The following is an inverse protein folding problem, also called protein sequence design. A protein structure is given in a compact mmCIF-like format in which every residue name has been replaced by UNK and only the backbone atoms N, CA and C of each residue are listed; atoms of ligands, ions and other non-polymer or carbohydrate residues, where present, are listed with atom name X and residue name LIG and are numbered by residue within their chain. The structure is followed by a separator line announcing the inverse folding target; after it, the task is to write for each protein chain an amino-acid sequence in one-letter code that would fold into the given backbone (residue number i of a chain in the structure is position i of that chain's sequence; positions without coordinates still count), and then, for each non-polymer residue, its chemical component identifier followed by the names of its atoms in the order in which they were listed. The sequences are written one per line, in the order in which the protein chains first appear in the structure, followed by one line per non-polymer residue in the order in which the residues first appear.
data_IF_873898829174
#
_entry.id   IF_873898829174
#
_cell.length_a   1.000
_cell.length_b   1.000
_cell.length_c   1.000
_cell.angle_alpha   90.00
_cell.angle_beta   90.00
_cell.angle_gamma   90.00
#
_symmetry.space_group_name_H-M   'P 1'
#
loop_
_entity.id
_entity.type
_entity.pdbx_description
1 polymer ?
#
# COMPACT_ATOMS: atom_id res chain seq x y z
N UNK A 1 -10.28 -24.20 -11.77
CA UNK A 1 -10.90 -23.30 -10.91
C UNK A 1 -10.60 -22.21 -11.04
N UNK A 2 -9.40 -21.34 -10.94
CA UNK A 2 -8.84 -20.14 -11.61
C UNK A 2 -9.35 -19.83 -12.58
N UNK A 3 -9.17 -20.32 -13.43
CA UNK A 3 -9.24 -19.70 -15.08
C UNK A 3 -10.94 -20.13 -15.88
N UNK A 4 -11.62 -20.79 -14.51
CA UNK A 4 -12.90 -21.12 -15.01
C UNK A 4 -13.80 -19.36 -14.50
N UNK A 5 -13.70 -18.71 -13.85
CA UNK A 5 -13.83 -17.76 -13.36
C UNK A 5 -13.86 -16.60 -14.52
N UNK A 6 -15.22 -16.64 -14.95
CA UNK A 6 -15.71 -15.52 -16.54
C UNK A 6 -15.78 -13.85 -15.24
N UNK A 7 -14.87 -13.42 -15.25
CA UNK A 7 -14.89 -11.95 -14.59
C UNK A 7 -15.66 -10.80 -15.61
N UNK A 8 -15.41 -11.04 -16.60
CA UNK A 8 -15.60 -10.05 -17.91
C UNK A 8 -17.51 -10.20 -17.90
N UNK A 9 -17.95 -11.39 -18.08
CA UNK A 9 -19.70 -11.37 -17.29
C UNK A 9 -19.79 -10.86 -16.31
N UNK A 10 -19.48 -10.40 -15.30
CA UNK A 10 -19.72 -9.39 -14.00
C UNK A 10 -19.19 -8.45 -14.19
N UNK A 11 -18.99 -7.95 -15.28
CA UNK A 11 -18.46 -6.50 -15.69
C UNK A 11 -20.70 -6.02 -16.76
N UNK A 12 -21.51 -6.70 -16.69
CA UNK A 12 -22.43 -6.40 -17.46
C UNK A 12 -22.76 -6.16 -18.58
N UNK A 13 -21.47 -6.60 -19.32
CA UNK A 13 -21.39 -5.95 -20.90
C UNK A 13 -22.54 -5.58 -21.66
N UNK A 14 -23.15 -4.33 -22.38
CA UNK A 14 -24.42 -4.16 -22.80
C UNK A 14 -25.98 -3.44 -22.19
N UNK A 15 -25.69 -3.87 -21.15
CA UNK A 15 -26.54 -3.55 -20.09
C UNK A 15 -25.90 -2.06 -19.64
N UNK A 16 -24.43 -1.63 -19.21
CA UNK A 16 -23.78 -1.24 -18.88
C UNK A 16 -22.61 -0.69 -20.04
N UNK A 17 -21.82 0.69 -19.06
CA UNK A 17 -20.73 0.59 -20.06
C UNK A 17 -19.50 -0.09 -19.28
N UNK A 18 -19.62 -1.15 -18.68
CA UNK A 18 -18.61 -2.01 -18.08
C UNK A 18 -17.30 -1.90 -17.39
N UNK A 19 -18.04 -0.15 -17.11
CA UNK A 19 -16.36 -0.25 -16.09
C UNK A 19 -16.54 -0.61 -14.81
N UNK A 20 -17.66 -1.45 -13.66
CA UNK A 20 -17.62 -2.25 -12.76
C UNK A 20 -17.69 -3.13 -12.87
N UNK A 21 -17.53 -3.65 -11.92
CA UNK A 21 -18.01 -5.54 -11.68
C UNK A 21 -19.15 -5.43 -10.57
N UNK A 22 -19.85 -6.02 -11.10
CA UNK A 22 -21.14 -6.30 -10.03
C UNK A 22 -21.24 -7.08 -8.90
N UNK A 23 -21.23 -7.11 -8.05
CA UNK A 23 -20.97 -8.25 -6.66
C UNK A 23 -21.85 -9.57 -7.22
N UNK A 24 -22.70 -9.56 -7.55
CA UNK A 24 -23.79 -10.49 -7.67
C UNK A 24 -24.47 -10.86 -9.58
N UNK A 25 -24.65 -12.01 -9.46
CA UNK A 25 -25.24 -12.72 -10.50
C UNK A 25 -26.32 -13.45 -10.01
N UNK A 26 -27.73 -13.73 -10.65
CA UNK A 26 -28.56 -14.76 -10.49
C UNK A 26 -28.96 -15.54 -11.80
N UNK A 27 -28.61 -17.26 -12.14
CA UNK A 27 -29.86 -17.49 -12.55
C UNK A 27 -31.55 -16.96 -13.30
N UNK A 28 -31.61 -16.81 -11.55
CA UNK A 28 -33.42 -16.84 -11.68
C UNK A 28 -33.43 -15.24 -11.59
N UNK A 29 -32.69 -14.64 -11.35
CA UNK A 29 -32.77 -13.03 -10.81
C UNK A 29 -32.26 -11.91 -11.60
N UNK A 30 -31.25 -12.32 -12.37
CA UNK A 30 -30.13 -11.28 -13.02
C UNK A 30 -29.38 -11.03 -12.06
N UNK A 31 -29.55 -9.45 -12.20
CA UNK A 31 -28.62 -8.31 -12.09
C UNK A 31 -29.46 -7.69 -10.75
N UNK A 32 -31.11 -8.16 -10.55
CA UNK A 32 -31.60 -7.80 -9.45
C UNK A 32 -31.05 -6.98 -8.39
N UNK A 33 -30.01 -7.24 -7.69
CA UNK A 33 -29.20 -6.94 -6.80
C UNK A 33 -28.17 -5.89 -6.76
N UNK A 34 -28.38 -5.76 -8.09
CA UNK A 34 -27.68 -3.99 -8.77
C UNK A 34 -26.89 -3.18 -7.62
N UNK A 35 -25.64 -4.43 -7.43
CA UNK A 35 -24.85 -3.47 -6.45
C UNK A 35 -23.17 -3.52 -7.33
N UNK A 36 -22.90 -2.42 -8.09
CA UNK A 36 -21.21 -2.31 -8.51
C UNK A 36 -20.40 -2.17 -7.47
N UNK A 37 -19.14 -2.86 -7.23
CA UNK A 37 -18.52 -2.88 -6.57
C UNK A 37 -17.45 -1.67 -6.93
N UNK A 38 -17.59 -0.66 -5.87
CA UNK A 38 -17.28 0.55 -5.54
C UNK A 38 -16.34 0.83 -4.55
N UNK A 39 -15.20 1.63 -4.85
CA UNK A 39 -14.02 1.47 -3.72
C UNK A 39 -14.31 2.67 -2.70
N UNK A 40 -13.31 2.64 -1.70
CA UNK A 40 -12.18 2.30 -0.92
C UNK A 40 -13.37 1.15 -0.07
N UNK A 41 -12.95 -0.24 -0.38
CA UNK A 41 -13.45 -0.99 0.65
C UNK A 41 -12.86 -2.61 0.69
N UNK A 42 -13.36 -3.25 1.40
CA UNK A 42 -12.33 -4.82 1.24
C UNK A 42 -12.63 -5.21 -0.17
N UNK A 43 -13.49 -4.81 -1.38
CA UNK A 43 -13.22 -5.40 -2.19
C UNK A 43 -12.10 -5.23 -3.23
N UNK A 44 -11.02 -4.88 -2.82
CA UNK A 44 -9.86 -4.25 -3.76
C UNK A 44 -9.62 -5.74 -4.60
N UNK A 45 -9.44 -7.31 -4.13
CA UNK A 45 -8.48 -8.18 -4.64
C UNK A 45 -9.77 -8.72 -5.53
N UNK A 46 -10.84 -8.20 -5.41
CA UNK A 46 -11.80 -8.71 -7.12
C UNK A 46 -11.85 -8.18 -8.21
N UNK A 47 -10.95 -6.77 -8.04
CA UNK A 47 -10.85 -6.13 -9.31
C UNK A 47 -8.74 -6.84 -9.62
N UNK A 48 -8.26 -7.04 -9.16
CA UNK A 48 -7.11 -7.31 -8.49
C UNK A 48 -7.04 -8.80 -9.40
N UNK A 49 -7.51 -9.70 -8.99
CA UNK A 49 -7.71 -11.16 -9.28
C UNK A 49 -8.70 -11.05 -10.88
N UNK A 50 -9.84 -10.10 -11.03
CA UNK A 50 -10.63 -9.89 -12.29
C UNK A 50 -9.52 -9.28 -13.17
N UNK A 51 -8.03 -8.62 -13.13
CA UNK A 51 -7.38 -8.17 -13.93
C UNK A 51 -6.38 -9.26 -14.47
N UNK A 52 -5.86 -9.79 -13.33
CA UNK A 52 -5.32 -10.86 -13.62
C UNK A 52 -5.11 -12.51 -14.23
N UNK A 53 -6.94 -12.73 -14.72
CA UNK A 53 -7.72 -13.65 -14.77
C UNK A 53 -6.82 -14.29 -16.26
N UNK A 54 -6.07 -14.94 -16.61
CA UNK A 54 -5.56 -15.35 -18.09
C UNK A 54 -6.73 -15.77 -19.01
N UNK A 55 -7.81 -16.05 -18.40
CA UNK A 55 -8.79 -16.72 -19.51
C UNK A 55 -9.91 -15.35 -19.64
N UNK A 56 -10.25 -15.03 -18.69
CA UNK A 56 -11.51 -14.13 -18.70
C UNK A 56 -10.76 -12.81 -18.07
N UNK A 57 -10.29 -11.78 -18.53
CA UNK A 57 -9.85 -10.85 -18.18
C UNK A 57 -10.52 -9.52 -18.02
N UNK A 58 -11.00 -8.71 -16.98
CA UNK A 58 -11.41 -7.38 -17.00
C UNK A 58 -10.09 -6.69 -17.69
N UNK A 59 -10.34 -5.41 -18.77
CA UNK A 59 -9.31 -3.69 -18.85
C UNK A 59 -9.57 -3.26 -17.67
N UNK A 60 -7.50 -3.46 -17.49
CA UNK A 60 -6.90 -2.74 -16.57
C UNK A 60 -7.76 -1.50 -16.18
N UNK A 61 -7.86 -0.77 -17.11
CA UNK A 61 -8.93 0.38 -16.98
C UNK A 61 -10.31 0.43 -16.15
N UNK A 62 -10.75 -0.60 -16.09
CA UNK A 62 -12.04 -1.06 -14.96
C UNK A 62 -11.24 -0.88 -13.37
N UNK A 63 -10.14 -1.03 -13.33
CA UNK A 63 -9.24 -0.55 -11.98
C UNK A 63 -9.37 1.10 -11.66
N UNK A 64 -9.34 1.71 -12.49
CA UNK A 64 -9.28 3.00 -12.22
C UNK A 64 -11.05 3.74 -12.37
N UNK A 65 -11.37 3.41 -13.73
CA UNK A 65 -12.75 3.42 -14.18
C UNK A 65 -14.07 2.91 -13.31
N UNK A 66 -13.96 1.70 -12.58
CA UNK A 66 -14.77 1.19 -11.95
C UNK A 66 -14.61 1.02 -10.59
N UNK A 67 -13.10 0.04 -9.68
CA UNK A 67 -13.05 0.09 -8.50
C UNK A 67 -12.47 1.60 -7.59
N UNK A 68 -11.49 2.55 -8.61
CA UNK A 68 -10.84 3.79 -7.98
C UNK A 68 -11.72 4.98 -8.75
N UNK A 69 -13.14 4.82 -8.42
CA UNK A 69 -14.40 5.66 -9.06
C UNK A 69 -14.67 6.14 -7.90
N UNK A 70 -15.84 7.28 -8.57
CA UNK A 70 -16.78 7.94 -7.63
C UNK A 70 -16.76 8.70 -6.50
N UNK A 71 -16.03 7.91 -4.82
CA UNK A 71 -15.70 8.10 -3.61
C UNK A 71 -14.86 7.66 -2.59
N UNK A 72 -13.36 7.43 -3.75
CA UNK A 72 -12.79 6.65 -3.51
C UNK A 72 -11.85 6.99 -2.88
N UNK A 73 -11.42 8.50 -2.99
CA UNK A 73 -10.78 9.54 -2.79
C UNK A 73 -10.64 10.00 -1.31
N UNK A 74 -9.81 10.16 -0.15
CA UNK A 74 -9.83 10.50 0.86
C UNK A 74 -8.88 11.45 1.03
N UNK A 75 -8.07 12.10 2.08
CA UNK A 75 -7.28 13.53 2.20
C UNK A 75 -7.27 13.67 3.59
N UNK A 76 -8.00 13.67 4.36
CA UNK A 76 -8.02 14.24 5.48
C UNK A 76 -7.44 13.31 6.78
N UNK A 77 -7.14 14.05 7.82
CA UNK A 77 -6.35 13.44 9.09
C UNK A 77 -7.17 13.20 10.04
N UNK A 78 -6.94 12.11 11.19
CA UNK A 78 -7.69 11.92 12.01
C UNK A 78 -7.02 11.06 13.06
N UNK A 79 -6.70 12.06 14.66
CA UNK A 79 -6.04 11.71 15.32
C UNK A 79 -4.31 11.64 14.64
N UNK A 80 -3.87 12.72 13.69
CA UNK A 80 -2.49 12.48 13.65
C UNK A 80 -2.54 11.93 12.21
N UNK A 81 -3.48 10.73 12.14
CA UNK A 81 -2.99 10.50 10.79
C UNK A 81 -3.50 10.78 9.51
N UNK A 82 -3.39 10.72 8.71
CA UNK A 82 -3.34 10.69 7.00
C UNK A 82 -4.03 9.79 6.37
N UNK A 83 -5.35 9.47 6.17
CA UNK A 83 -5.81 8.68 5.28
C UNK A 83 -6.32 9.34 4.08
N UNK A 84 -5.52 8.61 3.17
CA UNK A 84 -6.17 8.67 1.63
C UNK A 84 -6.79 8.23 0.83
N UNK A 85 -7.10 7.09 1.38
CA UNK A 85 -8.59 6.59 0.80
C UNK A 85 -9.38 5.50 1.67
N UNK A 86 -10.70 5.61 1.08
CA UNK A 86 -11.49 5.00 2.35
C UNK A 86 -11.87 6.22 3.41
N UNK A 87 -12.74 5.49 4.14
CA UNK A 87 -13.87 6.62 5.18
C UNK A 87 -13.19 6.48 6.50
N UNK A 88 -13.04 7.45 7.44
CA UNK A 88 -13.40 7.72 8.95
C UNK A 88 -13.84 5.94 9.81
N UNK A 89 -15.81 6.35 8.63
CA UNK A 89 -16.20 5.08 9.64
C UNK A 89 -16.21 3.86 8.83
N UNK A 90 -14.78 3.03 8.29
CA UNK A 90 -14.19 2.03 7.78
C UNK A 90 -14.12 1.13 8.89
N UNK A 91 -14.99 -0.05 8.94
CA UNK A 91 -14.29 -1.46 9.73
C UNK A 91 -13.03 -1.52 9.69
N UNK A 92 -12.28 -1.96 10.42
CA UNK A 92 -10.93 -2.58 10.29
C UNK A 92 -9.94 -3.70 9.10
N UNK A 93 -11.49 -4.82 8.66
CA UNK A 93 -11.45 -5.41 8.19
C UNK A 93 -11.42 -5.14 6.72
N UNK A 94 -11.26 -3.79 6.01
CA UNK A 94 -11.25 -3.32 4.90
C UNK A 94 -9.49 -2.94 4.82
N UNK A 95 -9.07 -3.44 5.91
CA UNK A 95 -7.24 -3.75 5.79
C UNK A 95 -6.68 -4.43 5.79
N UNK A 96 -7.84 -5.91 6.00
CA UNK A 96 -7.30 -6.79 5.95
C UNK A 96 -7.47 -8.06 4.75
N UNK A 97 -9.06 -8.01 4.21
CA UNK A 97 -9.41 -9.21 3.25
C UNK A 97 -8.48 -9.20 2.17
N UNK A 98 -8.25 -8.17 1.84
CA UNK A 98 -7.54 -8.19 0.51
C UNK A 98 -6.08 -8.47 0.53
N UNK A 99 -5.47 -8.29 1.73
CA UNK A 99 -4.34 -7.90 2.22
C UNK A 99 -3.97 -9.29 3.03
N UNK A 100 -4.87 -10.40 2.51
CA UNK A 100 -3.94 -11.75 2.99
C UNK A 100 -3.39 -12.44 2.39
N UNK A 101 -3.50 -12.57 0.80
CA UNK A 101 -2.69 -12.97 0.38
C UNK A 101 -2.02 -11.67 -0.63
N UNK A 102 -2.88 -10.57 -0.89
CA UNK A 102 -1.87 -9.51 -1.75
C UNK A 102 -1.07 -8.69 -0.67
N UNK A 103 0.43 -8.50 -1.21
CA UNK A 103 1.33 -7.77 -0.47
C UNK A 103 1.09 -6.45 -0.85
N UNK A 104 0.54 -5.64 0.40
CA UNK A 104 0.33 -4.07 -0.11
C UNK A 104 1.62 -3.54 0.38
N UNK A 105 3.10 -3.89 0.22
CA UNK A 105 4.13 -3.32 0.79
C UNK A 105 4.35 -2.59 -0.78
N UNK A 106 5.02 -1.53 -0.66
CA UNK A 106 5.70 -0.89 -1.98
C UNK A 106 4.52 -1.12 -2.93
N UNK A 107 3.23 -0.76 -2.59
CA UNK A 107 1.93 -1.15 -3.83
C UNK A 107 1.58 0.14 -3.19
N UNK A 108 1.71 1.41 -4.54
CA UNK A 108 1.45 2.66 -5.06
C UNK A 108 0.88 2.86 -5.86
N UNK A 109 0.04 3.72 -5.79
CA UNK A 109 -0.37 4.90 -7.29
C UNK A 109 -0.71 6.17 -6.82
N UNK A 110 -1.37 6.69 -8.01
CA UNK A 110 -1.89 8.11 -7.77
C UNK A 110 -2.49 8.93 -6.67
N UNK A 111 -2.99 7.62 -5.58
CA UNK A 111 -4.30 8.25 -4.46
C UNK A 111 -3.13 7.80 -3.11
N UNK A 112 -2.39 6.29 -3.26
CA UNK A 112 -1.83 6.34 -1.85
C UNK A 112 -0.92 5.26 -2.10
N UNK A 113 0.06 4.71 -1.07
CA UNK A 113 0.74 3.75 -0.36
C UNK A 113 -0.11 2.84 0.29
N UNK A 114 -0.49 1.96 -0.58
CA UNK A 114 -1.04 0.75 0.21
C UNK A 114 -1.25 0.25 1.73
N UNK A 115 -0.35 -0.19 1.94
CA UNK A 115 0.26 -0.24 3.42
C UNK A 115 0.54 0.72 4.20
N UNK A 116 0.73 1.73 3.82
CA UNK A 116 0.63 3.23 4.54
C UNK A 116 -0.69 3.34 4.78
N UNK A 117 -1.45 3.75 3.95
CA UNK A 117 -2.89 3.55 4.15
C UNK A 117 -3.47 2.67 5.31
N UNK A 118 -3.52 1.47 5.12
CA UNK A 118 -3.99 0.26 5.75
C UNK A 118 -3.18 0.41 7.44
N UNK A 119 -2.16 0.60 7.41
CA UNK A 119 -1.68 1.44 8.87
C UNK A 119 -1.95 2.56 9.73
N UNK A 120 -2.39 3.33 8.56
CA UNK A 120 -2.69 4.75 9.23
C UNK A 120 -4.67 4.47 9.74
N UNK A 121 -5.32 3.78 8.64
CA UNK A 121 -6.55 2.97 9.07
C UNK A 121 -6.36 2.09 10.23
N UNK A 122 -5.47 1.36 10.80
CA UNK A 122 -5.44 0.74 12.22
C UNK A 122 -5.04 1.86 13.05
N UNK A 123 -4.05 2.78 13.07
CA UNK A 123 -3.69 3.16 14.13
C UNK A 123 -4.78 4.38 14.48
N UNK A 124 -5.88 5.22 13.23
CA UNK A 124 -7.00 5.49 13.53
C UNK A 124 -8.16 5.02 13.99
N UNK A 125 -8.25 3.76 13.81
CA UNK A 125 -8.98 2.95 14.66
C UNK A 125 -8.75 2.40 16.49
N UNK A 126 -7.20 2.50 16.74
CA UNK A 126 -6.78 2.04 17.94
C UNK A 126 -7.29 3.56 18.49
N UNK A 127 -6.87 4.85 17.77
CA UNK A 127 -6.89 5.73 18.68
C UNK A 127 -8.27 6.76 19.19
N UNK A 128 -9.31 6.48 17.84
CA UNK A 128 -10.50 6.36 18.55
C UNK A 128 -11.03 5.48 19.27
N UNK A 129 -10.54 4.37 19.66
CA UNK A 129 -10.45 3.31 20.87
C UNK A 129 -10.06 4.40 21.89
N UNK A 130 -8.77 4.87 22.30
CA UNK A 130 -8.55 5.04 23.26
C UNK A 130 -8.89 6.32 23.79
N UNK A 131 -9.68 7.31 22.64
CA UNK A 131 -10.48 8.54 22.88
C UNK A 131 -11.61 8.66 23.58
N UNK A 132 -12.11 7.26 23.12
CA UNK A 132 -13.23 6.67 23.46
C UNK A 132 -14.92 7.64 23.90
N UNK A 133 -14.99 8.29 22.96
CA UNK A 133 -16.12 9.58 22.79
C UNK A 133 -17.23 8.79 23.47
N UNK A 134 -17.49 7.80 23.46
CA UNK A 134 -18.82 7.39 23.65
C UNK A 134 -18.85 6.47 25.31
N UNK A 135 -17.33 6.71 25.62
CA UNK A 135 -17.43 5.96 26.90
C UNK A 135 -17.39 5.18 27.23
N UNK A 136 -18.00 3.84 26.39
CA UNK A 136 -17.79 2.40 26.75
C UNK A 136 -16.53 1.88 27.66
N UNK A 137 -17.11 0.90 28.31
CA UNK A 137 -16.23 0.43 29.04
C UNK A 137 -15.12 -0.61 28.62
N UNK A 138 -13.95 -0.34 29.14
CA UNK A 138 -12.52 -1.19 28.96
C UNK A 138 -11.89 -0.38 27.56
N UNK A 139 -12.33 0.25 26.85
CA UNK A 139 -11.77 0.46 25.72
C UNK A 139 -10.77 1.41 26.45
N UNK A 140 -9.52 0.95 25.80
CA UNK A 140 -7.98 1.56 25.63
C UNK A 140 -7.09 1.26 24.92
N UNK A 141 -5.82 1.64 25.15
CA UNK A 141 -4.92 1.34 24.48
C UNK A 141 -4.42 -0.04 24.38
N UNK A 142 -5.12 -0.88 25.22
CA UNK A 142 -4.55 -2.55 24.85
C UNK A 142 -6.31 -3.13 24.72
N UNK A 143 -6.94 -2.89 24.22
CA UNK A 143 -8.60 -2.45 23.94
C UNK A 143 -9.48 -2.04 23.72
N UNK A 144 -8.62 -1.70 21.86
CA UNK A 144 -9.08 -1.94 20.94
C UNK A 144 -9.73 -2.51 19.36
N UNK A 145 -10.38 -2.11 18.47
CA UNK A 145 -10.98 -3.29 17.13
C UNK A 145 -12.04 -2.93 16.77
N UNK A 146 -12.35 -2.09 15.90
CA UNK A 146 -13.84 -2.02 15.39
C UNK A 146 -14.20 -2.50 14.17
N UNK A 147 -14.77 -3.31 14.24
CA UNK A 147 -14.79 -4.23 12.54
C UNK A 147 -16.21 -5.00 12.64
N UNK A 148 -16.62 -5.45 11.87
CA UNK A 148 -17.61 -6.00 11.18
C UNK A 148 -18.01 -7.58 11.88
N UNK A 149 -19.15 -7.71 12.90
CA UNK A 149 -18.94 -8.71 14.00
C UNK A 149 -20.03 -8.99 14.75
N UNK A 150 -20.57 -9.86 15.59
CA UNK A 150 -21.24 -10.64 16.15
C UNK A 150 -21.56 -9.34 17.65
N UNK A 151 -22.82 -8.57 18.12
CA UNK A 151 -22.45 -7.63 19.13
C UNK A 151 -24.05 -8.22 20.05
N UNK A 152 -23.70 -7.80 20.60
CA UNK A 152 -25.22 -8.39 22.20
C UNK A 152 -26.52 -8.08 21.69
N UNK A 153 -26.66 -7.75 20.21
CA UNK A 153 -27.69 -7.28 19.99
C UNK A 153 -28.10 -8.20 18.49
N UNK A 154 -27.00 -8.89 17.68
CA UNK A 154 -27.35 -9.38 16.73
C UNK A 154 -25.88 -9.36 15.74
N UNK A 155 -25.76 -8.60 14.65
CA UNK A 155 -24.50 -8.51 13.45
C UNK A 155 -24.11 -7.16 12.98
N UNK A 156 -23.36 -6.45 13.48
CA UNK A 156 -22.83 -5.30 12.85
C UNK A 156 -21.89 -4.87 12.30
N UNK A 157 -21.58 -3.58 11.61
CA UNK A 157 -20.13 -3.34 10.73
C UNK A 157 -19.74 -2.12 11.66
N UNK A 158 -18.83 -2.68 12.91
CA UNK A 158 -18.77 -1.85 14.05
C UNK A 158 -17.44 -0.84 13.35
N UNK A 159 -17.21 0.91 13.27
CA UNK A 159 -16.13 1.34 13.09
C UNK A 159 -16.35 2.55 13.88
N UNK A 160 -14.76 3.22 13.85
CA UNK A 160 -14.79 4.74 14.42
C UNK A 160 -16.55 5.57 14.34
N UNK A 161 -16.74 6.64 15.08
CA UNK A 161 -17.91 7.10 14.87
C UNK A 161 -19.20 6.68 15.01
N UNK A 162 -20.47 6.63 14.36
CA UNK A 162 -21.80 6.39 15.04
C UNK A 162 -21.91 4.89 14.97
N UNK A 163 -21.03 4.06 13.84
CA UNK A 163 -21.48 2.65 14.30
C UNK A 163 -20.88 2.04 15.26
N UNK A 164 -20.29 2.81 16.41
CA UNK A 164 -19.66 1.95 17.39
C UNK A 164 -20.55 2.17 18.56
N UNK A 165 -20.88 0.72 19.31
CA UNK A 165 -21.69 0.38 20.02
C UNK A 165 -21.06 -0.20 21.36
N UNK A 166 -19.60 -0.28 21.66
CA UNK A 166 -18.84 -0.85 22.50
C UNK A 166 -18.35 -2.15 22.44
N UNK A 167 -19.23 -2.80 21.35
CA UNK A 167 -18.39 -4.11 21.07
C UNK A 167 -16.87 -3.97 20.08
N UNK A 168 -15.84 -4.74 20.83
CA UNK A 168 -14.47 -5.09 20.09
C UNK A 168 -14.38 -6.53 19.66
N UNK A 169 -14.18 -6.39 18.72
CA UNK A 169 -13.58 -7.62 17.78
C UNK A 169 -12.42 -7.81 17.90
N UNK A 170 -11.65 -9.22 18.40
CA UNK A 170 -10.23 -9.38 18.68
C UNK A 170 -9.96 -9.38 16.90
N UNK A 171 -10.24 -9.69 16.02
CA UNK A 171 -9.78 -10.32 14.87
C UNK A 171 -8.97 -8.53 14.08
N UNK A 172 -10.02 -7.54 14.73
CA UNK A 172 -9.46 -5.89 14.02
C UNK A 172 -8.17 -6.03 14.68
N UNK A 173 -7.87 -6.03 15.90
CA UNK A 173 -6.39 -5.49 16.12
C UNK A 173 -5.57 -6.75 15.84
N UNK A 174 -5.60 -7.76 16.07
CA UNK A 174 -4.62 -9.17 16.04
C UNK A 174 -4.69 -9.16 14.30
N UNK A 175 -5.76 -8.90 13.24
CA UNK A 175 -5.23 -8.66 12.14
C UNK A 175 -4.13 -7.71 11.24
N UNK A 176 -4.38 -6.88 12.33
CA UNK A 176 -3.65 -5.45 11.98
C UNK A 176 -1.78 -6.12 12.08
N UNK A 177 -1.48 -6.84 12.32
CA UNK A 177 -0.21 -7.26 13.38
C UNK A 177 0.72 -6.95 11.99
N UNK A 178 0.77 -6.95 10.80
CA UNK A 178 2.01 -6.51 9.79
C UNK A 178 1.63 -4.98 9.89
N UNK A 179 0.59 -4.36 10.06
CA UNK A 179 1.06 -2.74 10.12
C UNK A 179 1.27 -2.00 11.26
N UNK A 180 0.74 -2.83 12.42
CA UNK A 180 1.18 -2.09 13.71
C UNK A 180 1.14 -3.17 14.82
N UNK A 181 2.53 -3.88 14.61
CA UNK A 181 2.88 -5.15 15.64
C UNK A 181 2.89 -5.27 16.71
N UNK A 182 3.29 -3.84 17.58
CA UNK A 182 3.72 -3.72 18.78
C UNK A 182 2.36 -3.21 19.33
N UNK A 183 1.41 -2.97 19.18
CA UNK A 183 -0.07 -2.53 19.39
C UNK A 183 -0.56 -3.59 19.83
N UNK A 184 -0.83 -4.48 18.00
CA UNK A 184 -1.26 -5.66 18.25
C UNK A 184 -1.05 -6.95 19.07
N UNK A 185 0.30 -6.98 19.55
CA UNK A 185 1.12 -8.13 20.05
C UNK A 185 0.82 -7.71 22.07
N UNK A 186 0.76 -6.19 21.87
CA UNK A 186 0.27 -5.89 23.61
C UNK A 186 -1.17 -6.35 23.60
N UNK A 187 -2.16 -6.09 22.85
CA UNK A 187 -3.56 -6.36 22.69
C UNK A 187 -3.84 -7.57 22.82
N UNK A 188 -2.87 -8.56 22.01
CA UNK A 188 -3.30 -9.76 21.70
C UNK A 188 -2.81 -10.55 23.54
N UNK A 189 -1.98 -9.91 23.91
CA UNK A 189 -1.32 -10.67 24.94
C UNK A 189 -2.27 -10.40 26.56
N UNK A 190 -3.18 -8.84 26.44
CA UNK A 190 -3.81 -7.87 27.26
C UNK A 190 -5.53 -9.17 27.21
N UNK A 191 -5.95 -9.03 25.71
CA UNK A 191 -6.83 -10.01 25.42
C UNK A 191 -7.01 -11.50 26.24
N UNK A 192 -5.57 -11.71 26.01
CA UNK A 192 -5.28 -13.29 26.40
C UNK A 192 -5.63 -13.39 28.08
N UNK A 193 -4.53 -13.06 28.79
CA UNK A 193 -4.16 -12.65 30.19
C UNK A 193 -5.22 -12.32 31.18
N UNK A 194 -6.23 -11.05 30.43
CA UNK A 194 -7.10 -10.21 31.25
C UNK A 194 -7.89 -11.08 31.13
N UNK A 195 -8.72 -11.55 29.49
CA UNK A 195 -10.43 -11.29 29.56
C UNK A 195 -10.28 -13.18 29.19
N UNK A 196 -9.13 -14.21 28.99
CA UNK A 196 -9.10 -15.54 28.67
C UNK A 196 -9.67 -16.54 29.09
N UNK A 197 -9.83 -16.08 30.71
CA UNK A 197 -10.65 -16.62 31.31
C UNK A 197 -12.11 -16.16 31.87
N UNK A 198 -12.54 -14.99 31.37
CA UNK A 198 -14.24 -14.59 31.66
C UNK A 198 -14.56 -15.01 30.06
N UNK A 199 -14.05 -16.20 29.00
CA UNK A 199 -15.23 -16.72 27.90
C UNK A 199 -14.26 -15.61 26.52
N UNK A 200 -13.60 -15.08 26.35
CA UNK A 200 -13.24 -14.46 25.39
C UNK A 200 -11.80 -15.47 24.74
N UNK A 201 -11.34 -16.72 25.10
CA UNK A 201 -10.97 -17.27 24.92
C UNK A 201 -11.25 -19.17 24.79
N UNK A 202 -11.71 -19.38 23.41
CA UNK A 202 -11.92 -21.16 23.28
C UNK A 202 -11.09 -21.73 22.71
N UNK A 203 -12.05 -22.89 22.34
CA UNK A 203 -11.34 -24.08 21.45
C UNK A 203 -10.04 -23.64 20.32
N UNK A 204 -10.73 -22.25 19.58
CA UNK A 204 -10.31 -22.47 18.37
C UNK A 204 -10.00 -20.67 18.09
N UNK A 205 -9.32 -20.56 19.26
CA UNK A 205 -8.30 -18.91 19.50
C UNK A 205 -9.88 -18.02 20.13
N UNK A 206 -9.58 -16.85 19.82
CA UNK A 206 -10.25 -15.89 20.57
C UNK A 206 -11.70 -15.96 20.14
N UNK A 207 -13.24 -15.78 21.00
CA UNK A 207 -13.97 -15.67 20.21
C UNK A 207 -14.53 -14.40 19.33
N UNK A 208 -15.60 -14.15 18.17
CA UNK A 208 -15.94 -13.18 17.45
C UNK A 208 -15.47 -11.92 18.05
N UNK A 209 -16.76 -11.26 19.41
CA UNK A 209 -16.02 -10.61 20.06
C UNK A 209 -16.90 -10.33 21.13
N UNK A 210 -16.54 -9.20 22.03
CA UNK A 210 -16.84 -8.48 23.17
C UNK A 210 -17.65 -7.61 23.83
N UNK A 211 -18.08 -7.31 24.73
CA UNK A 211 -18.93 -6.05 24.34
C UNK A 211 -18.78 -5.76 26.32
N UNK A 212 -18.24 -4.90 27.21
CA UNK A 212 -17.62 -4.79 28.74
C UNK A 212 -18.73 -3.77 29.17
N UNK A 213 -19.32 -3.35 28.23
CA UNK A 213 -20.62 -2.33 28.76
C UNK A 213 -21.44 -3.26 28.87
N UNK A 214 -22.25 -4.39 28.56
CA UNK A 214 -23.22 -4.78 28.33
C UNK A 214 -22.53 -6.22 29.01
N UNK A 215 -21.36 -6.55 29.45
CA UNK A 215 -20.74 -7.87 30.57
C UNK A 215 -21.51 -8.84 29.14
N UNK A 216 -20.97 -8.87 27.81
CA UNK A 216 -21.13 -9.81 26.72
C UNK A 216 -19.81 -10.36 26.23
N UNK A 217 -20.28 -11.79 26.25
CA UNK A 217 -18.75 -12.11 25.19
C UNK A 217 -19.52 -13.34 24.01
N UNK A 218 -19.02 -12.98 23.02
CA UNK A 218 -19.63 -13.85 21.84
C UNK A 218 -19.37 -15.48 22.33
N UNK A 219 -20.61 -16.12 21.63
CA UNK A 219 -20.88 -17.65 22.04
C UNK A 219 -20.23 -18.45 21.21
N UNK A 220 -19.40 -18.19 19.73
CA UNK A 220 -18.90 -18.48 18.98
C UNK A 220 -18.01 -17.84 17.90
N UNK A 221 -17.48 -18.26 17.14
CA UNK A 221 -16.48 -17.69 16.53
C UNK A 221 -16.64 -17.68 14.56
N UNK A 222 -16.60 -16.77 14.49
CA UNK A 222 -16.79 -16.63 12.52
C UNK A 222 -15.74 -16.98 11.63
N UNK A 223 -15.41 -17.61 10.86
CA UNK A 223 -14.35 -17.81 9.86
C UNK A 223 -13.77 -16.60 9.13
N UNK A 224 -14.68 -15.88 8.40
CA UNK A 224 -14.07 -14.49 8.37
C UNK A 224 -13.25 -13.50 9.61
N UNK A 225 -13.43 -14.10 10.58
CA UNK A 225 -12.79 -12.99 11.56
C UNK A 225 -11.53 -14.01 12.35
N UNK A 226 -11.78 -15.34 12.33
CA UNK A 226 -10.13 -16.35 12.32
C UNK A 226 -9.43 -16.09 11.96
N UNK A 227 -9.74 -16.50 10.37
CA UNK A 227 -9.00 -16.45 9.66
C UNK A 227 -7.93 -15.49 9.20
N UNK A 228 -8.52 -14.33 9.08
CA UNK A 228 -7.30 -13.04 9.35
C UNK A 228 -6.50 -13.18 10.33
N UNK A 229 -6.92 -13.49 11.48
CA UNK A 229 -5.79 -13.32 12.71
C UNK A 229 -4.62 -14.25 12.54
N UNK A 230 -4.99 -15.59 11.69
CA UNK A 230 -3.63 -16.58 11.42
C UNK A 230 -3.14 -16.38 9.94
N UNK A 231 -3.52 -15.74 10.01
CA UNK A 231 -2.59 -15.20 8.46
C UNK A 231 -2.12 -14.19 8.47
N UNK A 232 -2.24 -13.19 8.83
CA UNK A 232 -1.89 -11.91 9.19
C UNK A 232 -0.50 -11.97 9.99
N UNK A 233 -1.19 -13.05 11.30
CA UNK A 233 -0.16 -13.47 11.89
C UNK A 233 1.46 -14.17 11.50
N UNK A 234 0.90 -14.60 10.26
CA UNK A 234 1.82 -15.50 9.38
C UNK A 234 2.44 -14.28 8.73
N UNK A 235 2.40 -13.37 8.30
CA UNK A 235 2.22 -12.75 6.78
C UNK A 235 2.95 -11.72 7.98
N UNK A 236 3.13 -10.81 9.34
CA UNK A 236 4.22 -10.58 10.12
C UNK A 236 5.10 -11.16 10.32
N UNK A 237 4.98 -12.39 10.65
CA UNK A 237 6.32 -13.24 11.27
C UNK A 237 7.32 -14.01 9.73
N UNK A 238 6.69 -14.43 8.86
CA UNK A 238 7.62 -15.31 7.63
C UNK A 238 7.14 -14.43 6.27
N UNK A 239 6.35 -13.74 6.04
CA UNK A 239 5.37 -13.04 4.94
C UNK A 239 4.89 -13.85 4.20
N UNK A 240 4.77 -15.32 4.46
CA UNK A 240 4.24 -16.67 3.86
C UNK A 240 3.13 -16.64 2.92
N UNK A 241 2.06 -16.11 3.38
CA UNK A 241 1.38 -16.25 2.28
C UNK A 241 1.13 -15.16 1.61
N UNK A 242 1.92 -13.88 1.79
CA UNK A 242 2.45 -12.70 0.70
C UNK A 242 3.26 -13.47 -0.23
N UNK A 243 4.12 -14.26 0.35
CA UNK A 243 5.42 -14.80 -1.01
C UNK A 243 4.31 -15.23 -1.82
N UNK A 244 3.99 -16.33 -1.17
CA UNK A 244 2.94 -17.96 -1.87
C UNK A 244 1.78 -17.10 -3.10
N UNK A 245 1.22 -15.76 -2.63
CA UNK A 245 -0.19 -15.46 -3.83
C UNK A 245 1.06 -14.37 -4.52
N UNK A 246 1.95 -13.45 -3.78
CA UNK A 246 2.90 -12.55 -5.41
C UNK A 246 3.93 -13.52 -5.80
N UNK A 247 4.38 -15.02 -5.95
CA UNK A 247 4.74 -15.83 -6.72
C UNK A 247 3.96 -15.92 -8.04
N UNK A 248 2.77 -15.62 -7.76
CA UNK A 248 1.88 -16.90 -9.02
C UNK A 248 2.21 -15.55 -10.35
N UNK A 249 2.97 -15.51 -10.97
CA UNK A 249 2.73 -14.99 -12.49
C UNK A 249 1.93 -13.94 -13.19
N UNK A 250 0.53 -14.34 -13.03
CA UNK A 250 -0.47 -13.53 -12.92
C UNK A 250 -0.70 -12.27 -12.53
N UNK A 251 -0.27 -12.10 -11.44
CA UNK A 251 -0.29 -11.23 -10.24
C UNK A 251 0.88 -9.78 -11.05
N UNK A 252 1.76 -10.12 -11.85
CA UNK A 252 2.83 -9.13 -11.91
C UNK A 252 2.44 -8.98 -13.28
N UNK A 253 1.96 -9.07 -14.08
CA UNK A 253 1.46 -9.37 -15.26
C UNK A 253 0.34 -7.90 -14.99
N UNK A 254 -0.33 -8.15 -13.76
CA UNK A 254 -1.92 -7.94 -13.85
C UNK A 254 -1.05 -6.16 -13.05
N UNK A 255 0.12 -5.90 -12.04
CA UNK A 255 0.45 -4.77 -11.44
C UNK A 255 0.75 -4.58 -12.61
N UNK A 256 1.77 -4.84 -13.88
CA UNK A 256 2.31 -3.93 -14.83
C UNK A 256 0.95 -3.15 -15.63
N UNK A 257 0.09 -3.76 -15.69
CA UNK A 257 -1.15 -3.43 -16.37
C UNK A 257 -1.80 -2.36 -15.62
N UNK A 258 -1.92 -2.51 -14.48
CA UNK A 258 -2.52 -1.25 -13.77
C UNK A 258 -2.04 -0.67 -13.12
N UNK A 259 -0.35 -0.18 -13.88
CA UNK A 259 0.42 0.69 -13.52
C UNK A 259 1.34 0.96 -12.19
N UNK A 260 1.01 -0.41 -11.64
CA UNK A 260 1.57 -1.05 -10.09
C UNK A 260 2.77 -1.37 -10.08
N UNK A 261 3.43 -2.23 -11.18
CA UNK A 261 4.48 -2.74 -11.09
C UNK A 261 6.01 -1.70 -10.90
N UNK A 262 7.00 -1.91 -10.30
CA UNK A 262 8.42 -1.33 -10.14
C UNK A 262 8.81 -2.19 -11.35
N UNK A 263 8.52 -1.23 -12.28
CA UNK A 263 9.73 -1.97 -13.57
C UNK A 263 11.28 -1.83 -12.94
N UNK A 264 11.92 -2.52 -13.34
CA UNK A 264 13.49 -2.42 -13.09
C UNK A 264 13.87 -1.69 -13.67
N UNK A 265 14.58 -0.44 -13.32
CA UNK A 265 14.94 0.65 -13.59
C UNK A 265 14.17 1.87 -12.82
N UNK A 266 12.60 1.59 -12.25
CA UNK A 266 12.68 1.93 -11.62
C UNK A 266 13.17 2.21 -9.75
N UNK A 267 12.31 3.13 -8.66
CA UNK A 267 12.52 3.29 -7.33
C UNK A 267 14.45 4.17 -7.19
N UNK A 268 14.89 3.96 -6.29
CA UNK A 268 16.16 4.74 -5.89
C UNK A 268 17.32 3.81 -5.33
N UNK A 269 18.29 4.20 -5.62
CA UNK A 269 19.45 4.04 -5.35
C UNK A 269 19.26 4.43 -3.76
N UNK A 270 20.05 3.56 -2.52
CA UNK A 270 19.95 4.34 -1.27
C UNK A 270 21.46 3.94 -0.83
N UNK A 271 21.77 4.78 0.08
CA UNK A 271 23.05 4.96 0.74
C UNK A 271 23.11 5.00 2.37
N UNK A 272 23.11 3.75 3.24
CA UNK A 272 22.79 4.22 4.86
C UNK A 272 24.26 4.34 5.73
N UNK A 273 24.29 5.06 6.72
CA UNK A 273 25.55 5.57 6.83
C UNK A 273 24.71 5.73 8.85
N UNK A 274 26.28 5.31 9.14
CA UNK A 274 25.96 5.57 10.96
C UNK A 274 26.90 6.66 11.44
N UNK A 275 26.26 7.61 12.05
CA UNK A 275 26.92 8.62 12.40
C UNK A 275 25.86 9.62 13.90
N UNK A 276 26.45 10.86 14.50
CA UNK A 276 26.16 11.33 15.11
C UNK A 276 26.29 12.93 14.52
N UNK A 277 25.28 13.22 13.99
CA UNK A 277 25.49 14.42 13.55
C UNK A 277 24.07 15.63 14.23
N UNK A 278 24.60 16.93 13.79
CA UNK A 278 23.59 18.32 14.31
C UNK A 278 23.35 18.82 13.16
N UNK A 279 23.63 18.53 11.82
CA UNK A 279 23.44 19.16 10.39
C UNK A 279 23.51 17.98 9.63
N UNK A 280 23.19 17.30 8.36
CA UNK A 280 22.99 16.89 7.18
C UNK A 280 25.05 16.45 7.10
N UNK A 281 25.40 15.55 7.20
CA UNK A 281 26.88 15.06 6.55
C UNK A 281 26.97 15.78 5.25
N UNK A 282 28.86 15.81 4.90
CA UNK A 282 28.84 15.74 3.77
C UNK A 282 29.46 14.28 3.32
N UNK A 283 28.51 13.42 2.49
CA UNK A 283 28.09 12.24 2.43
C UNK A 283 29.59 12.08 1.27
N UNK A 284 29.72 12.35 0.66
CA UNK A 284 30.83 12.21 -0.26
C UNK A 284 32.43 12.45 0.67
N UNK A 285 32.43 12.27 1.75
CA UNK A 285 33.23 12.05 2.23
C UNK A 285 32.88 11.05 3.30
N UNK A 286 32.03 10.46 3.33
CA UNK A 286 31.51 8.82 4.18
C UNK A 286 31.87 7.65 3.31
N UNK A 287 32.04 6.42 4.13
CA UNK A 287 31.55 5.08 3.52
C UNK A 287 30.46 4.81 4.00
N UNK A 288 29.48 4.33 3.45
CA UNK A 288 28.22 3.95 3.25
C UNK A 288 28.31 2.11 4.50
N UNK A 289 27.58 2.16 5.15
CA UNK A 289 27.67 0.69 6.28
C UNK A 289 26.71 0.36 5.19
N UNK A 290 25.86 0.73 4.53
CA UNK A 290 25.26 -0.79 3.65
C UNK A 290 24.85 0.56 2.11
N UNK A 291 24.34 -0.46 1.19
CA UNK A 291 23.80 0.26 -0.35
C UNK A 291 22.85 -0.82 -0.66
N UNK A 292 22.41 0.14 -1.43
CA UNK A 292 21.25 -0.87 -2.52
C UNK A 292 19.78 -0.06 -2.77
N UNK A 293 18.69 -0.83 -3.25
CA UNK A 293 18.01 0.11 -3.74
C UNK A 293 16.41 0.26 -2.55
N UNK A 294 15.53 0.58 -3.19
CA UNK A 294 14.22 1.14 -2.64
C UNK A 294 13.13 1.62 -3.65
N UNK A 295 12.00 1.43 -3.73
CA UNK A 295 11.18 1.73 -4.33
C UNK A 295 10.21 3.34 -4.11
N UNK A 296 11.04 4.06 -2.71
CA UNK A 296 10.55 4.81 -2.67
C UNK A 296 11.46 5.57 -1.31
N UNK A 297 11.71 6.74 -0.73
CA UNK A 297 11.77 7.37 0.20
C UNK A 297 11.66 6.63 1.83
N UNK A 298 11.65 5.37 1.60
CA UNK A 298 11.76 4.86 3.06
C UNK A 298 13.06 4.45 3.98
N UNK A 299 13.01 4.47 5.18
CA UNK A 299 13.98 4.59 6.17
C UNK A 299 14.10 3.05 6.82
N UNK A 300 12.98 2.26 5.82
CA UNK A 300 12.79 1.10 6.95
C UNK A 300 14.33 -0.24 6.53
N UNK A 301 15.04 0.57 5.63
CA UNK A 301 16.50 -0.51 5.42
C UNK A 301 17.27 -0.35 6.49
N UNK A 302 17.41 0.32 7.71
CA UNK A 302 18.01 0.75 8.71
C UNK A 302 18.46 -0.34 9.94
N UNK A 303 19.40 -0.09 10.75
CA UNK A 303 19.37 -1.43 11.68
C UNK A 303 19.87 -0.71 12.77
N UNK A 304 19.22 0.26 13.19
CA UNK A 304 18.67 1.06 14.24
C UNK A 304 18.15 2.65 14.22
N UNK A 305 17.43 3.12 15.21
CA UNK A 305 16.38 4.41 15.42
C UNK A 305 16.73 5.15 15.61
N UNK A 306 18.59 5.92 16.06
CA UNK A 306 19.18 7.14 16.51
C UNK A 306 20.50 6.88 15.60
N UNK A 307 20.81 7.85 15.42
CA UNK A 307 22.69 8.32 15.20
C UNK A 307 22.49 7.46 13.60
N UNK A 308 21.51 8.05 12.72
CA UNK A 308 21.62 7.64 11.39
C UNK A 308 21.70 8.42 10.34
N UNK A 309 21.85 8.52 8.79
CA UNK A 309 21.46 9.15 7.75
C UNK A 309 21.31 7.86 6.40
N UNK A 310 20.69 8.28 5.86
CA UNK A 310 20.32 7.85 4.32
C UNK A 310 20.60 8.83 3.05
N UNK A 311 21.68 8.68 2.20
CA UNK A 311 21.09 9.23 0.85
C UNK A 311 20.51 8.39 -0.21
N UNK A 312 19.61 9.13 -0.89
CA UNK A 312 18.50 8.90 -1.62
C UNK A 312 19.32 9.21 -3.09
N UNK A 313 19.35 8.20 -4.38
CA UNK A 313 19.75 9.35 -5.54
C UNK A 313 18.67 8.31 -6.81
N UNK A 314 18.57 8.95 -7.50
CA UNK A 314 17.58 8.79 -8.84
C UNK A 314 17.21 9.37 -9.63
N UNK A 315 16.04 9.52 -10.60
CA UNK A 315 15.55 10.34 -11.36
C UNK A 315 13.82 10.27 -11.09
N UNK A 316 13.03 11.56 -10.94
CA UNK A 316 11.95 11.63 -11.46
C UNK A 316 11.10 12.12 -12.50
N UNK A 317 9.94 11.10 -12.75
CA UNK A 317 9.24 11.53 -14.18
C UNK A 317 8.53 12.76 -14.04
N UNK A 318 8.94 13.84 -14.90
CA UNK A 318 7.76 15.09 -14.37
C UNK A 318 6.91 14.61 -15.83
N UNK A 319 5.15 14.86 -15.85
CA UNK A 319 4.50 14.57 -16.57
C UNK A 319 4.50 15.56 -17.84
N UNK A 320 4.51 16.83 -17.09
CA UNK A 320 4.38 18.41 -18.11
C UNK A 320 5.12 19.39 -17.64
N UNK A 321 5.09 20.44 -18.24
CA UNK A 321 6.14 21.48 -17.96
C UNK A 321 5.11 22.39 -17.29
N UNK A 322 6.08 23.00 -16.27
CA UNK A 322 5.59 24.19 -15.42
C UNK A 322 5.99 24.10 -14.09
N UNK A 323 5.68 24.89 -12.96
CA UNK A 323 5.91 24.99 -11.58
C UNK A 323 5.26 23.60 -11.04
N UNK A 324 6.31 23.41 -10.23
CA UNK A 324 6.21 22.40 -9.32
C UNK A 324 6.55 22.67 -7.50
N UNK A 325 5.89 22.09 -6.71
CA UNK A 325 6.11 22.62 -5.58
C UNK A 325 6.40 20.78 -4.67
N UNK A 326 8.07 20.95 -4.27
CA UNK A 326 8.25 19.75 -3.64
C UNK A 326 8.44 20.28 -2.05
N UNK A 327 8.28 19.15 -1.52
CA UNK A 327 8.19 18.81 0.24
C UNK A 327 9.08 17.80 0.58
N UNK A 328 9.84 18.28 1.81
CA UNK A 328 10.28 16.86 2.97
C UNK A 328 9.56 17.23 4.28
N UNK A 329 9.01 16.19 4.84
CA UNK A 329 8.61 16.44 6.23
C UNK A 329 9.36 15.17 6.71
N UNK A 330 10.19 16.25 8.07
CA UNK A 330 11.41 15.09 8.59
C UNK A 330 11.05 15.46 9.82
N UNK A 331 11.51 13.98 10.53
CA UNK A 331 12.11 14.72 12.43
C UNK A 331 13.59 14.26 12.11
N UNK A 332 14.34 15.30 13.00
CA UNK A 332 15.76 15.91 11.82
C UNK A 332 15.95 15.98 10.91
N UNK A 333 16.83 16.22 10.19
CA UNK A 333 17.29 17.27 9.13
C UNK A 333 17.15 16.06 7.78
N UNK A 334 16.62 16.79 6.66
CA UNK A 334 16.45 17.03 5.65
C UNK A 334 16.70 17.53 4.48
N UNK A 335 17.34 17.42 2.67
CA UNK A 335 17.72 18.30 1.82
C UNK A 335 17.30 17.99 0.76
N UNK A 336 16.46 18.45 -0.23
CA UNK A 336 15.84 17.88 -1.75
C UNK A 336 16.46 18.36 -2.70
N UNK A 337 17.31 17.73 -3.55
CA UNK A 337 18.24 18.17 -4.76
C UNK A 337 16.91 17.60 -6.01
N UNK A 338 16.97 18.83 -6.96
CA UNK A 338 16.77 17.99 -8.73
C UNK A 338 17.83 18.84 -9.29
N UNK A 339 18.10 18.39 -10.45
CA UNK A 339 18.94 18.55 -11.42
C UNK A 339 20.31 19.25 -10.61
N UNK A 340 20.56 18.55 -9.48
CA UNK A 340 21.89 19.27 -8.61
C UNK A 340 21.31 20.25 -8.27
N UNK A 341 20.51 21.12 -8.01
CA UNK A 341 19.70 22.15 -7.76
C UNK A 341 18.61 21.80 -6.16
N UNK A 342 19.29 22.70 -5.26
CA UNK A 342 18.64 22.46 -3.85
C UNK A 342 17.29 23.15 -3.93
N UNK A 343 16.66 22.47 -4.14
CA UNK A 343 14.72 22.90 -3.86
C UNK A 343 14.74 23.12 -2.45
N UNK A 344 14.68 21.99 -1.58
CA UNK A 344 13.83 22.47 -0.04
C UNK A 344 15.10 21.94 0.67
N UNK A 345 15.39 22.89 1.93
CA UNK A 345 16.77 22.77 2.92
C UNK A 345 15.30 22.61 4.11
N UNK A 346 15.55 21.78 4.73
CA UNK A 346 14.78 21.51 6.48
C UNK A 346 15.97 21.07 7.18
N UNK A 347 16.84 21.29 6.55
CA UNK A 347 18.29 20.18 7.71
C UNK A 347 18.46 21.09 9.02
N UNK A 348 19.23 20.38 9.86
CA UNK A 348 19.09 20.64 11.32
C UNK A 348 18.27 20.04 12.27
N UNK A 349 18.19 20.43 13.55
CA UNK A 349 17.91 19.61 14.91
C UNK A 349 16.68 19.85 14.65
N UNK A 350 15.43 19.00 15.00
CA UNK A 350 13.92 19.57 14.85
C UNK A 350 13.04 18.34 15.18
N UNK A 351 11.50 17.83 15.67
CA UNK A 351 11.09 17.36 15.77
C UNK A 351 10.00 17.29 14.03
N UNK A 352 9.45 15.83 13.35
CA UNK A 352 8.86 16.55 12.52
C UNK A 352 8.11 17.44 11.98
N UNK A 353 8.90 18.12 10.76
CA UNK A 353 8.59 19.24 10.39
C UNK A 353 8.34 19.15 9.14
N UNK A 354 7.36 20.01 8.09
CA UNK A 354 7.45 20.14 6.96
C UNK A 354 8.17 21.31 6.13
N UNK A 355 9.30 21.27 5.42
CA UNK A 355 9.90 22.49 4.73
C UNK A 355 9.83 22.58 3.04
N UNK A 356 9.09 23.20 2.11
CA UNK A 356 8.90 23.14 1.09
C UNK A 356 9.25 24.64 -0.04
N UNK A 357 9.91 24.29 -0.87
CA UNK A 357 9.89 24.87 -2.05
C UNK A 357 9.26 24.86 -3.47
N UNK A 358 9.30 25.89 -4.60
CA UNK A 358 9.17 25.97 -6.15
C UNK A 358 10.19 25.64 -6.38
N UNK A 359 10.27 24.79 -8.11
CA UNK A 359 11.22 24.81 -9.25
C UNK A 359 10.19 24.35 -10.41
N UNK A 360 10.75 25.13 -11.27
CA UNK A 360 9.84 25.01 -12.46
C UNK A 360 10.69 23.78 -13.45
N UNK A 361 10.05 23.31 -13.85
CA UNK A 361 10.36 21.30 -14.96
C UNK A 361 9.79 21.57 -15.94
N UNK A 362 10.59 20.71 -16.63
CA UNK A 362 10.02 20.65 -18.54
C UNK A 362 9.65 18.97 -18.11
N UNK A 363 9.10 18.36 -18.60
CA UNK A 363 8.54 17.22 -19.00
C UNK A 363 9.77 16.35 -19.68
N UNK A 364 9.43 14.89 -18.40
CA UNK A 364 10.58 14.42 -18.70
C UNK A 364 11.41 13.71 -17.92
N UNK A 365 12.28 13.04 -17.37
CA UNK A 365 13.16 12.63 -16.02
C UNK A 365 14.28 13.54 -15.97
N UNK A 366 13.71 13.75 -14.56
CA UNK A 366 14.74 14.95 -14.02
C UNK A 366 15.32 14.23 -12.82
N UNK A 367 17.13 13.93 -12.34
CA UNK A 367 17.71 13.94 -11.17
C UNK A 367 17.21 14.40 -9.96
N UNK A 368 16.65 13.12 -8.70
CA UNK A 368 16.66 13.25 -7.78
C UNK A 368 17.38 13.04 -7.15
N UNK A 369 17.76 13.83 -5.70
CA UNK A 369 18.54 13.33 -4.62
C UNK A 369 17.68 14.08 -3.42
N UNK A 370 17.96 13.05 -2.21
CA UNK A 370 17.15 13.54 -1.13
C UNK A 370 18.10 12.79 -0.06
N UNK A 371 18.68 13.65 1.05
CA UNK A 371 19.53 13.10 2.24
C UNK A 371 18.58 13.13 3.50
N UNK A 372 18.96 12.76 4.43
CA UNK A 372 18.29 12.69 5.54
C UNK A 372 19.38 12.46 6.67
N UNK A 373 18.77 12.67 7.72
CA UNK A 373 19.95 12.23 9.12
C UNK A 373 18.92 12.43 10.20
N UNK A 374 18.81 11.04 11.14
CA UNK A 374 18.34 11.28 12.65
C UNK A 374 19.21 11.26 13.76
N UNK A 375 19.21 12.20 14.60
CA UNK A 375 19.72 12.34 15.72
C UNK A 375 19.49 11.04 16.73
N UNK A 376 18.32 11.56 17.53
CA UNK A 376 17.78 10.81 18.73
C UNK A 376 16.30 11.46 18.78
N UNK A 377 15.64 10.48 19.01
CA UNK A 377 13.89 10.61 19.24
C UNK A 377 13.01 10.07 18.39
N UNK A 378 12.05 10.71 17.86
CA UNK A 378 11.02 9.95 16.70
C UNK A 378 12.04 9.71 15.32
N UNK A 379 11.68 8.98 14.26
CA UNK A 379 11.96 9.39 13.40
C UNK A 379 11.06 8.83 11.99
N UNK A 380 10.95 9.86 10.87
CA UNK A 380 10.13 9.64 9.92
C UNK A 380 10.54 10.88 8.84
N UNK A 381 10.26 10.05 7.37
CA UNK A 381 10.81 11.38 6.22
C UNK A 381 9.87 11.10 5.44
N UNK A 382 9.01 11.47 4.94
CA UNK A 382 8.23 11.97 3.65
C UNK A 382 8.51 12.92 2.64
N UNK A 383 8.54 12.33 1.34
CA UNK A 383 8.91 13.77 0.04
C UNK A 383 7.44 13.30 -0.53
N UNK A 384 7.03 14.84 -0.77
CA UNK A 384 5.73 15.68 -1.38
C UNK A 384 6.15 16.04 -2.60
N UNK A 385 5.12 16.37 -3.44
CA UNK A 385 5.33 17.05 -4.52
C UNK A 385 3.92 17.44 -4.83
N UNK A 386 3.52 18.21 -6.36
CA UNK A 386 2.81 19.13 -7.46
C UNK A 386 3.20 19.40 -7.57
N UNK A 387 2.09 19.72 -9.20
CA UNK A 387 1.79 20.78 -10.33
C UNK A 387 1.01 20.05 -11.57
N UNK A 388 1.38 20.73 -12.98
CA UNK A 388 0.56 20.02 -13.85
C UNK A 388 1.04 18.92 -14.01
N UNK A 389 -1.03 17.91 -14.22
CA UNK A 389 -0.62 17.17 -14.34
C UNK A 389 -0.32 16.18 -12.78
N UNK A 390 -0.42 16.63 -11.48
CA UNK A 390 -0.03 15.69 -10.53
C UNK A 390 -0.53 16.40 -9.04
N UNK A 391 -1.45 15.49 -8.56
CA UNK A 391 -2.50 16.20 -7.47
C UNK A 391 -0.95 16.24 -6.34
N UNK A 392 -1.87 16.85 -5.06
CA UNK A 392 -0.93 16.57 -4.38
C UNK A 392 -1.11 15.83 -3.18
N UNK A 393 0.69 15.32 -3.21
CA UNK A 393 0.64 14.23 -2.12
C UNK A 393 2.16 13.24 -2.00
N UNK A 394 2.02 12.36 -1.21
CA UNK A 394 3.82 11.98 -1.46
C UNK A 394 4.20 11.60 -2.97
N UNK A 395 5.50 11.74 -3.07
CA UNK A 395 6.19 10.95 -4.43
C UNK A 395 5.41 9.74 -4.87
N UNK A 396 5.01 9.25 -5.95
CA UNK A 396 4.56 7.98 -5.57
C UNK A 396 5.84 6.78 -6.63
N UNK A 397 5.89 5.72 -5.88
CA UNK A 397 6.89 4.72 -6.19
C UNK A 397 7.00 4.61 -8.11
N UNK A 398 6.08 4.80 -8.43
CA UNK A 398 5.87 4.20 -10.42
C UNK A 398 6.60 5.47 -10.92
N UNK A 399 6.55 7.25 -10.58
CA UNK A 399 7.38 7.97 -11.52
C UNK A 399 8.96 8.02 -10.42
N UNK A 400 9.19 7.25 -9.56
CA UNK A 400 10.63 7.42 -9.25
C UNK A 400 11.85 6.08 -10.24
N UNK A 401 13.14 6.47 -10.70
CA UNK A 401 13.75 5.81 -11.42
C UNK A 401 15.15 5.66 -10.69
N UNK A 402 16.11 4.77 -11.13
CA UNK A 402 17.32 4.61 -11.01
C UNK A 402 18.56 5.00 -12.00
N UNK A 403 17.87 4.91 -13.33
CA UNK A 403 18.33 5.34 -14.74
C UNK A 403 17.85 6.09 -15.36
N UNK A 404 18.42 7.26 -16.62
CA UNK A 404 17.76 8.22 -16.87
C UNK A 404 18.04 7.79 -18.47
N UNK A 405 17.59 6.52 -18.44
CA UNK A 405 18.07 5.95 -20.03
C UNK A 405 16.61 5.16 -20.39
N UNK A 406 16.15 6.03 -22.04
CA UNK A 406 15.23 5.79 -23.15
C UNK A 406 15.91 4.33 -23.46
N UNK A 407 15.12 3.29 -23.46
CA UNK A 407 15.56 2.43 -24.77
C UNK A 407 16.04 0.93 -23.91
N UNK A 408 16.18 0.91 -22.58
CA UNK A 408 16.50 0.12 -21.31
C UNK A 408 15.41 -0.50 -21.49
N UNK A 409 15.06 -1.88 -22.12
CA UNK A 409 13.96 -2.65 -22.02
C UNK A 409 13.89 -4.10 -21.22
N UNK A 410 15.62 -3.90 -20.91
CA UNK A 410 16.06 -5.60 -19.86
C UNK A 410 15.80 -4.63 -18.51
N UNK A 411 15.83 -3.73 -18.44
CA UNK A 411 15.83 -3.23 -16.98
C UNK A 411 16.63 -3.26 -16.43
N UNK A 412 18.10 -3.01 -16.90
CA UNK A 412 19.64 -3.50 -16.00
C UNK A 412 19.96 -2.00 -16.13
N UNK A 413 19.81 -1.26 -16.53
CA UNK A 413 20.34 0.23 -16.34
C UNK A 413 21.55 0.35 -17.35
N UNK A 414 21.78 -0.75 -18.06
CA UNK A 414 22.19 -0.47 -19.48
C UNK A 414 21.13 -0.48 -20.65
N UNK A 415 22.01 0.12 -22.02
CA UNK A 415 21.09 0.00 -23.21
C UNK A 415 22.43 -0.74 -24.39
N UNK A 416 21.83 -2.57 -24.26
CA UNK A 416 22.86 -3.05 -25.17
C UNK A 416 21.81 -3.83 -25.24
N UNK A 417 22.43 -5.15 -26.03
CA UNK A 417 21.90 -6.51 -26.96
C UNK A 417 20.75 -6.79 -25.80
N UNK A 418 20.67 -6.90 -25.01
CA UNK A 418 19.66 -7.49 -24.08
C UNK A 418 18.43 -6.74 -24.23
N UNK A 419 18.24 -5.39 -24.43
CA UNK A 419 17.38 -4.92 -24.51
C UNK A 419 16.50 -4.46 -25.84
N UNK A 420 17.45 -4.85 -26.78
CA UNK A 420 17.41 -5.36 -28.26
C UNK A 420 16.64 -6.68 -28.26
N UNK A 421 17.00 -7.55 -27.22
CA UNK A 421 16.12 -9.08 -27.49
C UNK A 421 15.01 -8.80 -26.84
N UNK A 422 14.83 -8.25 -25.94
CA UNK A 422 13.67 -8.01 -25.43
C UNK A 422 12.25 -6.96 -26.16
N UNK A 423 12.98 -6.20 -26.70
CA UNK A 423 12.54 -5.64 -28.08
C UNK A 423 11.84 -6.52 -29.21
N UNK A 424 12.69 -7.38 -29.62
CA UNK A 424 12.78 -8.10 -30.61
C UNK A 424 11.46 -9.18 -30.20
N UNK A 425 11.72 -9.46 -28.63
CA UNK A 425 10.90 -10.47 -28.22
C UNK A 425 8.78 -10.09 -28.26
N UNK A 426 9.11 -9.06 -27.81
CA UNK A 426 7.97 -8.04 -28.09
C UNK A 426 7.09 -7.60 -29.09
N UNK A 427 8.18 -7.37 -30.14
CA UNK A 427 7.60 -7.29 -31.64
C UNK A 427 6.87 -9.00 -31.96
N UNK A 428 7.60 -9.91 -31.92
CA UNK A 428 7.64 -10.69 -32.08
C UNK A 428 6.03 -11.45 -31.19
N UNK A 429 5.92 -11.58 -30.44
CA UNK A 429 4.50 -11.95 -29.56
C UNK A 429 3.33 -11.24 -30.63
N UNK A 430 3.55 -9.80 -30.96
CA UNK A 430 1.85 -9.53 -31.69
C UNK A 430 1.73 -9.84 -33.57
N UNK A 431 2.73 -10.75 -33.50
CA UNK A 431 1.96 -11.40 -35.06
C UNK A 431 2.17 -12.67 -35.12
N UNK A 432 0.90 -13.21 -35.26
CA UNK A 432 0.69 -14.43 -35.41
C UNK A 432 1.78 -15.36 -36.22
N UNK A 433 2.51 -15.86 -36.32
CA UNK A 433 3.13 -17.01 -37.12
C UNK A 433 3.24 -16.36 -38.46
N UNK A 434 5.00 -16.14 -38.77
CA UNK A 434 5.70 -16.26 -40.24
C UNK A 434 6.93 -16.86 -39.23
N UNK A 435 6.93 -17.73 -40.51
CA UNK A 435 7.95 -18.74 -40.39
C UNK A 435 9.89 -18.04 -40.55
N UNK A 436 10.31 -17.57 -39.42
CA UNK A 436 11.49 -17.40 -40.14
C UNK A 436 12.39 -18.11 -39.67
N UNK A 437 12.13 -19.59 -40.30
CA UNK A 437 13.33 -20.47 -40.44
C UNK A 437 13.67 -20.06 -42.15
N UNK A 438 13.39 -19.70 -43.30
CA UNK A 438 12.84 -19.22 -44.47
C UNK A 438 14.27 -18.33 -44.76
N UNK A 439 14.02 -17.30 -43.94
CA UNK A 439 14.74 -15.72 -43.74
C UNK A 439 16.34 -15.86 -43.40
N UNK A 440 16.34 -16.93 -42.71
CA UNK A 440 17.91 -16.81 -41.90
C UNK A 440 19.11 -17.14 -42.87
N UNK A 441 18.87 -18.07 -43.74
CA UNK A 441 18.88 -19.13 -44.80
C UNK A 441 19.81 -18.09 -46.16
N UNK A 442 18.97 -17.08 -46.70
CA UNK A 442 19.41 -16.01 -47.57
C UNK A 442 19.98 -15.05 -47.11
N UNK A 443 20.90 -15.15 -45.91
CA UNK A 443 21.10 -13.39 -45.32
C UNK A 443 23.08 -14.11 -45.08
N UNK A 444 22.95 -15.18 -45.49
CA UNK A 444 24.38 -16.13 -45.44
C UNK A 444 24.95 -16.58 -46.40
N UNK A 445 24.29 -15.94 -47.73
CA UNK A 445 25.08 -16.78 -48.92
C UNK A 445 25.21 -15.07 -49.56
#
# INVERSE_FOLDING_TARGET
MWEGIDWNWYRRLGDTDGSHLYWHWSPNYGWAMNFPIEGYNECMITYLLATASPTHPIPASCYYSGWASGWYENGASYYGYRQWVGWFESPMFYTHYTNLGFDPRGKSDNYCNYFDNSRNMSLIDREYCIDNPKGFAGYSDLVWGLTASYNPWGYGAQAPGDADNGTIAPTAALSAMPFTPDESIATLKHFYHTYGGDGLWGPFGFVDAFNLSENWFAQGDVAIDQGPIIVMIENYRTQLCWNLFMANPEIWSMLDSIGWAVKAGNGLNYEYYHGTWDSLPDFDSLTPETEGTVCNFNIDNRDRDDYFAFRFSGYIEIPENGWYRFCTTSDDGSKLYIDDTLVVDNDGLHGMVEECAYIELTAGKHPITVTYFEKDGEEDLIVSYSGPGVFSGQVPSNVLFRCNLGGDFSEDCNVDMDDLMILAANWLSDYSFVDFTEMAADWMK
#
